data_IF_885571625654
#
_entry.id   IF_885571625654
#
_cell.length_a   1.000
_cell.length_b   1.000
_cell.length_c   1.000
_cell.angle_alpha   90.00
_cell.angle_beta   90.00
_cell.angle_gamma   90.00
#
_symmetry.space_group_name_H-M   'P 1'
#
loop_
_entity.id
_entity.type
_entity.pdbx_description
1 polymer ?
#
# COMPACT_ATOMS: atom_id res chain seq x y z
N UNK A 1 -20.57 -67.92 -37.18
CA UNK A 1 -20.39 -67.15 -35.82
C UNK A 1 -19.12 -67.52 -35.34
N UNK A 2 -18.22 -68.25 -34.82
CA UNK A 2 -16.76 -68.05 -34.33
C UNK A 2 -15.99 -67.68 -34.52
N UNK A 3 -15.87 -66.96 -35.47
CA UNK A 3 -15.06 -65.51 -36.49
C UNK A 3 -15.11 -64.42 -36.01
N UNK A 4 -16.51 -64.00 -35.60
CA UNK A 4 -17.11 -62.81 -35.09
C UNK A 4 -16.74 -62.58 -33.95
N UNK A 5 -17.05 -63.98 -33.01
CA UNK A 5 -16.73 -63.82 -31.84
C UNK A 5 -15.62 -63.39 -31.28
N UNK A 6 -14.25 -64.24 -32.27
CA UNK A 6 -13.30 -63.65 -31.89
C UNK A 6 -12.45 -62.69 -32.14
N UNK A 7 -13.10 -61.75 -33.05
CA UNK A 7 -12.65 -60.29 -33.23
C UNK A 7 -13.34 -59.66 -32.19
N UNK A 8 -14.58 -59.84 -31.63
CA UNK A 8 -15.10 -59.14 -31.25
C UNK A 8 -14.46 -59.49 -29.28
N UNK A 9 -13.97 -60.43 -29.36
CA UNK A 9 -13.09 -60.61 -27.65
C UNK A 9 -11.44 -60.00 -28.06
N UNK A 10 -11.00 -59.76 -29.40
CA UNK A 10 -10.12 -59.24 -29.85
C UNK A 10 -10.27 -57.37 -29.15
N UNK A 11 -11.02 -57.37 -29.73
CA UNK A 11 -11.87 -55.63 -29.53
C UNK A 11 -11.81 -55.35 -28.42
N UNK A 12 -12.62 -55.89 -27.42
CA UNK A 12 -12.77 -55.85 -25.89
C UNK A 12 -11.46 -56.17 -25.17
N UNK A 13 -10.41 -57.17 -25.34
CA UNK A 13 -9.39 -57.08 -24.98
C UNK A 13 -8.04 -55.91 -25.30
N UNK A 14 -8.30 -54.94 -26.68
CA UNK A 14 -7.87 -53.78 -26.76
C UNK A 14 -7.99 -53.10 -25.76
N UNK A 15 -9.50 -52.46 -26.20
CA UNK A 15 -10.29 -52.05 -25.10
C UNK A 15 -10.14 -51.72 -23.72
N UNK A 16 -10.28 -52.86 -23.07
CA UNK A 16 -9.49 -53.02 -22.20
C UNK A 16 -7.85 -52.78 -21.57
N UNK A 17 -7.06 -52.71 -22.38
CA UNK A 17 -5.51 -52.39 -22.44
C UNK A 17 -5.31 -50.86 -22.36
N UNK A 18 -6.32 -50.37 -23.66
CA UNK A 18 -6.51 -48.80 -23.47
C UNK A 18 -7.34 -48.29 -22.19
N UNK A 19 -7.86 -48.65 -22.12
CA UNK A 19 -8.99 -48.43 -20.79
C UNK A 19 -7.83 -48.00 -19.30
N UNK A 20 -7.02 -49.73 -19.46
CA UNK A 20 -6.62 -49.50 -18.01
C UNK A 20 -5.30 -48.69 -18.27
N UNK A 21 -4.53 -48.69 -19.90
CA UNK A 21 -3.54 -47.31 -19.61
C UNK A 21 -3.67 -46.04 -19.77
N UNK A 22 -5.45 -45.62 -20.09
CA UNK A 22 -5.50 -44.68 -19.57
C UNK A 22 -5.66 -44.15 -18.15
N UNK A 23 -6.68 -45.01 -17.29
CA UNK A 23 -6.65 -44.86 -16.01
C UNK A 23 -4.87 -45.01 -15.71
N UNK A 24 -4.01 -45.84 -15.81
CA UNK A 24 -2.86 -45.90 -15.32
C UNK A 24 -1.92 -44.36 -15.25
N UNK A 25 -2.51 -43.60 -16.36
CA UNK A 25 -1.85 -42.21 -17.04
C UNK A 25 -2.51 -41.09 -15.53
N UNK A 26 -3.84 -41.60 -15.39
CA UNK A 26 -4.76 -40.75 -13.91
C UNK A 26 -4.52 -41.38 -12.88
N UNK A 27 -4.03 -42.43 -12.95
CA UNK A 27 -3.46 -43.14 -11.57
C UNK A 27 -2.22 -42.77 -11.03
N UNK A 28 -1.39 -42.62 -11.97
CA UNK A 28 0.07 -42.40 -12.04
C UNK A 28 0.43 -41.03 -11.32
N UNK A 29 -0.95 -40.27 -11.21
CA UNK A 29 -0.58 -39.10 -10.42
C UNK A 29 -1.24 -38.54 -8.87
N UNK A 30 -1.49 -39.73 -8.50
CA UNK A 30 -1.69 -40.57 -6.88
C UNK A 30 -2.61 -40.37 -6.73
N UNK A 31 -3.91 -40.22 -7.63
CA UNK A 31 -5.28 -40.59 -7.33
C UNK A 31 -6.19 -41.63 -6.59
N UNK A 32 -5.23 -43.10 -6.48
CA UNK A 32 -6.12 -44.20 -6.73
C UNK A 32 -6.61 -44.65 -5.13
N UNK A 33 -6.04 -43.71 -4.02
CA UNK A 33 -6.68 -44.58 -2.73
C UNK A 33 -6.97 -43.65 -1.44
N UNK A 34 -6.98 -42.33 -1.20
CA UNK A 34 -7.68 -41.39 -0.32
C UNK A 34 -8.87 -40.60 -0.97
N UNK A 35 -9.91 -40.75 0.10
CA UNK A 35 -10.50 -39.50 0.64
C UNK A 35 -10.18 -37.90 0.72
N UNK A 36 -8.69 -37.88 0.18
CA UNK A 36 -7.85 -37.03 0.75
C UNK A 36 -7.58 -35.95 -0.59
N UNK A 37 -8.40 -35.05 -0.90
CA UNK A 37 -7.63 -34.45 -2.30
C UNK A 37 -5.92 -34.40 -2.60
N UNK A 38 -5.56 -34.83 -3.56
CA UNK A 38 -4.14 -35.30 -3.86
C UNK A 38 -3.80 -33.91 -4.49
N UNK A 39 -3.46 -32.96 -4.17
CA UNK A 39 -3.03 -31.23 -4.62
C UNK A 39 -1.93 -31.58 -4.82
N UNK A 40 -1.55 -31.31 -6.45
CA UNK A 40 -0.37 -31.44 -6.81
C UNK A 40 0.78 -30.55 -6.05
N UNK A 41 1.96 -31.24 -5.92
CA UNK A 41 2.86 -30.57 -4.50
C UNK A 41 2.95 -28.89 -5.99
N UNK A 42 3.24 -29.23 -7.08
CA UNK A 42 3.42 -27.79 -7.71
C UNK A 42 2.04 -27.05 -7.68
N UNK A 43 0.57 -27.64 -7.34
CA UNK A 43 -0.40 -26.65 -7.01
C UNK A 43 -0.38 -25.98 -5.94
N UNK A 44 0.36 -26.78 -4.52
CA UNK A 44 -0.02 -26.17 -3.29
C UNK A 44 1.09 -25.68 -3.47
N UNK A 45 2.36 -25.55 -3.95
CA UNK A 45 3.67 -24.65 -3.91
C UNK A 45 3.05 -22.97 -4.89
N UNK A 46 2.51 -23.36 -5.65
CA UNK A 46 1.85 -22.15 -6.63
C UNK A 46 0.50 -21.52 -5.49
N UNK A 47 -0.34 -22.22 -4.82
CA UNK A 47 -0.93 -21.49 -3.91
C UNK A 47 -0.66 -20.89 -2.39
N UNK A 48 0.90 -21.78 -2.13
CA UNK A 48 1.63 -20.71 -1.23
C UNK A 48 2.01 -19.34 -1.39
N UNK A 49 2.50 -19.48 -2.87
CA UNK A 49 3.56 -18.14 -3.31
C UNK A 49 2.18 -17.30 -3.69
N UNK A 50 1.24 -17.34 -4.27
CA UNK A 50 0.07 -16.53 -4.04
C UNK A 50 -0.67 -15.72 -2.72
N UNK A 51 -0.58 -16.59 -1.60
CA UNK A 51 -1.51 -16.29 -0.28
C UNK A 51 -0.26 -15.47 0.19
N UNK A 52 0.89 -15.44 -0.01
CA UNK A 52 1.94 -14.80 0.33
C UNK A 52 1.98 -13.25 -0.76
N UNK A 53 2.17 -13.30 -1.76
CA UNK A 53 2.03 -12.50 -2.68
C UNK A 53 0.80 -11.65 -2.05
N UNK A 54 -0.73 -12.12 -2.00
CA UNK A 54 -1.96 -11.41 -1.40
C UNK A 54 -1.46 -10.34 -0.10
N UNK A 55 -0.92 -11.65 0.87
CA UNK A 55 -0.70 -10.82 2.00
C UNK A 55 0.46 -9.81 2.22
N UNK A 56 1.61 -9.85 1.10
CA UNK A 56 2.41 -8.90 1.14
C UNK A 56 1.92 -7.39 0.32
N UNK A 57 0.80 -7.76 -0.59
CA UNK A 57 0.41 -6.67 -1.49
C UNK A 57 -0.77 -5.77 -0.56
N UNK A 58 -1.20 -6.75 0.53
CA UNK A 58 -1.82 -6.09 1.49
C UNK A 58 -1.55 -5.41 2.81
N UNK A 59 -0.21 -5.91 3.44
CA UNK A 59 0.40 -5.21 4.03
C UNK A 59 1.08 -4.11 3.68
N UNK A 60 1.48 -3.96 2.26
CA UNK A 60 1.94 -2.65 1.36
C UNK A 60 1.20 -1.63 1.43
N UNK A 61 -0.30 -2.07 1.14
CA UNK A 61 -1.21 -1.41 0.62
C UNK A 61 -1.95 -0.39 2.28
N UNK A 62 -1.88 -1.35 3.26
CA UNK A 62 -2.33 -0.61 4.54
C UNK A 62 -1.17 0.16 5.29
N UNK A 63 0.09 -0.14 4.92
CA UNK A 63 0.94 0.59 5.06
C UNK A 63 1.14 2.07 4.35
N UNK A 64 0.85 2.11 3.24
CA UNK A 64 0.43 2.92 2.53
C UNK A 64 -0.22 4.09 2.49
N UNK A 65 -1.86 3.48 3.06
CA UNK A 65 -2.40 4.42 4.10
C UNK A 65 -2.30 4.87 5.45
N UNK A 66 -1.01 4.10 6.16
CA UNK A 66 -0.50 4.58 7.27
C UNK A 66 0.60 6.05 6.88
N UNK A 67 1.26 5.64 5.84
CA UNK A 67 2.14 7.24 5.64
C UNK A 67 1.23 8.49 5.14
N UNK A 68 -0.08 8.04 4.38
CA UNK A 68 -1.03 9.48 3.55
C UNK A 68 -1.48 9.82 4.96
N UNK A 69 -1.90 8.79 5.94
CA UNK A 69 -2.61 9.70 6.86
C UNK A 69 -1.52 10.59 7.67
N UNK A 70 -0.23 9.37 8.08
CA UNK A 70 0.69 10.92 8.49
C UNK A 70 1.15 12.22 8.09
N UNK A 71 0.94 12.35 6.99
CA UNK A 71 0.93 13.03 5.92
C UNK A 71 0.03 13.81 6.30
N UNK A 72 -1.22 13.53 6.01
CA UNK A 72 -2.23 14.82 6.77
C UNK A 72 -2.60 15.43 7.95
N UNK A 73 -2.11 14.42 9.19
CA UNK A 73 -2.04 14.70 10.25
C UNK A 73 -0.88 15.97 10.48
N UNK A 74 0.48 15.85 9.73
CA UNK A 74 1.52 16.65 9.81
C UNK A 74 1.10 17.88 9.07
N UNK A 75 0.59 17.46 7.98
CA UNK A 75 0.36 19.41 7.25
C UNK A 75 -0.45 20.23 7.99
N UNK A 76 -1.76 19.19 9.02
CA UNK A 76 -2.49 19.94 9.77
C UNK A 76 -2.01 20.69 11.03
N UNK A 77 -0.53 19.68 11.18
CA UNK A 77 -0.13 20.40 12.84
C UNK A 77 0.71 21.76 12.26
N UNK A 78 1.43 21.59 11.04
CA UNK A 78 1.91 22.68 10.27
C UNK A 78 1.33 23.91 10.09
N UNK A 79 0.13 23.78 9.71
CA UNK A 79 -1.09 25.13 9.50
C UNK A 79 -1.29 25.82 11.20
N UNK A 80 -1.02 24.58 11.93
CA UNK A 80 -1.71 25.72 13.46
C UNK A 80 0.00 25.79 14.17
N UNK A 81 0.98 25.37 13.45
CA UNK A 81 2.43 26.15 13.55
C UNK A 81 2.55 27.46 12.73
N UNK A 82 1.98 27.47 11.46
CA UNK A 82 2.54 29.25 11.19
C UNK A 82 1.19 29.80 11.93
N UNK A 83 -0.18 29.42 11.83
CA UNK A 83 -0.71 30.60 12.69
C UNK A 83 -0.28 31.05 14.14
N UNK A 84 0.13 30.24 14.86
CA UNK A 84 1.13 30.71 16.17
C UNK A 84 2.02 30.96 15.69
N UNK A 85 2.82 31.24 14.73
CA UNK A 85 4.42 31.80 14.38
C UNK A 85 3.88 33.55 13.90
N UNK A 86 3.02 33.16 12.66
CA UNK A 86 2.26 34.49 12.58
C UNK A 86 1.58 35.50 13.05
N UNK A 87 0.95 34.90 14.40
CA UNK A 87 0.08 35.63 15.53
C UNK A 87 1.40 36.25 16.45
N UNK A 88 2.45 35.21 16.57
CA UNK A 88 3.76 35.78 17.30
C UNK A 88 4.42 37.01 16.50
N UNK A 89 4.36 36.77 15.20
CA UNK A 89 4.96 38.01 14.38
C UNK A 89 4.26 39.27 14.90
N UNK A 90 3.25 39.10 14.49
CA UNK A 90 2.12 40.40 14.84
C UNK A 90 2.65 41.22 16.10
N UNK A 91 2.39 40.16 17.32
CA UNK A 91 2.53 40.94 18.55
C UNK A 91 4.11 41.58 18.74
N UNK A 92 4.96 40.87 17.79
CA UNK A 92 6.20 41.40 18.36
C UNK A 92 6.66 42.96 17.52
N UNK A 93 5.84 42.85 16.64
CA UNK A 93 5.67 44.10 15.10
C UNK A 93 4.61 45.18 16.16
N UNK A 94 3.79 44.65 16.43
CA UNK A 94 3.03 45.69 17.43
C UNK A 94 3.67 46.32 18.41
N UNK A 95 3.95 45.34 19.37
CA UNK A 95 5.12 45.90 20.80
C UNK A 95 6.21 47.05 20.40
N UNK A 96 6.75 46.35 18.98
CA UNK A 96 7.63 47.54 18.71
C UNK A 96 7.15 48.84 18.11
N UNK A 97 6.21 48.47 17.15
CA UNK A 97 5.43 49.91 17.15
C UNK A 97 5.07 50.87 18.22
N UNK A 98 4.21 50.18 19.25
CA UNK A 98 3.77 50.98 20.31
C UNK A 98 4.85 51.67 21.40
N UNK A 99 5.96 50.88 21.41
CA UNK A 99 6.80 51.22 22.32
C UNK A 99 8.15 51.69 21.43
N UNK A 100 8.23 52.58 20.82
CA UNK A 100 8.96 53.20 19.79
C UNK A 100 9.84 54.42 21.00
N UNK A 101 10.03 54.49 21.90
CA UNK A 101 10.85 55.72 22.24
C UNK A 101 11.85 55.18 22.82
N UNK A 102 12.84 55.19 21.00
CA UNK A 102 14.54 54.25 21.43
C UNK A 102 14.70 53.51 22.61
N UNK A 103 13.67 52.72 22.88
CA UNK A 103 14.09 51.32 23.64
C UNK A 103 14.64 50.16 22.80
N UNK A 104 15.67 49.48 23.21
CA UNK A 104 16.31 48.30 22.28
C UNK A 104 15.64 47.25 22.46
N UNK A 105 14.47 46.93 23.04
CA UNK A 105 13.52 45.90 23.54
C UNK A 105 12.84 46.20 22.33
N UNK A 106 11.98 47.42 21.76
CA UNK A 106 11.13 47.54 20.95
C UNK A 106 11.90 47.46 19.28
N UNK A 107 13.08 47.80 19.22
CA UNK A 107 13.84 47.75 18.01
C UNK A 107 13.93 46.14 17.68
N UNK A 108 14.19 45.70 18.61
CA UNK A 108 14.53 44.05 18.83
C UNK A 108 13.18 43.26 18.39
N UNK A 109 11.95 43.12 18.81
CA UNK A 109 10.47 43.10 18.92
C UNK A 109 10.34 43.36 17.60
N UNK A 110 10.43 45.00 16.85
CA UNK A 110 9.76 44.90 15.53
C UNK A 110 11.05 44.35 14.56
N UNK A 111 12.38 44.24 14.52
CA UNK A 111 12.87 43.16 13.62
C UNK A 111 12.53 41.83 13.75
N UNK A 112 12.80 41.25 14.92
CA UNK A 112 11.94 39.84 15.20
C UNK A 112 10.93 39.31 14.31
N UNK A 113 10.18 40.25 14.64
CA UNK A 113 8.79 40.35 13.94
C UNK A 113 8.50 39.97 12.52
N UNK A 114 9.45 41.05 11.93
CA UNK A 114 9.88 41.13 10.39
C UNK A 114 9.79 39.97 9.81
N UNK A 115 11.74 39.67 10.72
CA UNK A 115 12.12 38.16 9.90
C UNK A 115 11.19 37.59 10.06
N UNK A 116 10.42 37.35 11.52
CA UNK A 116 9.58 35.89 11.19
C UNK A 116 8.11 35.74 10.56
N UNK A 117 7.72 36.65 10.50
CA UNK A 117 6.65 37.01 9.40
C UNK A 117 7.34 36.33 7.93
N UNK A 118 8.67 36.65 7.57
CA UNK A 118 9.16 36.24 6.11
C UNK A 118 9.58 35.08 6.33
N UNK A 119 9.70 34.07 7.78
CA UNK A 119 9.68 32.45 7.88
C UNK A 119 8.58 32.19 7.75
N UNK A 120 7.63 32.30 8.40
CA UNK A 120 6.18 32.04 7.96
C UNK A 120 5.46 31.71 6.95
N UNK A 121 5.74 32.60 5.93
CA UNK A 121 5.78 32.67 4.54
C UNK A 121 5.99 31.60 3.77
N UNK A 122 7.24 31.55 4.19
CA UNK A 122 8.01 30.08 3.08
C UNK A 122 7.47 28.74 3.94
N UNK A 123 7.32 28.32 5.38
CA UNK A 123 6.51 27.84 6.24
C UNK A 123 5.19 27.81 5.33
N UNK A 124 4.14 28.26 5.12
CA UNK A 124 2.85 27.92 4.66
C UNK A 124 3.07 27.69 3.01
N UNK A 125 4.22 28.13 2.23
CA UNK A 125 4.40 27.74 1.30
C UNK A 125 4.78 26.45 0.65
N UNK A 126 5.29 25.92 1.66
CA UNK A 126 6.36 24.31 2.05
C UNK A 126 5.16 23.52 2.64
N UNK A 127 4.33 24.43 3.51
CA UNK A 127 2.98 23.51 3.89
C UNK A 127 1.94 23.21 3.10
N UNK A 128 1.46 24.39 1.86
CA UNK A 128 0.81 24.11 1.01
C UNK A 128 0.88 23.11 -0.18
N UNK A 129 2.35 23.01 -0.15
CA UNK A 129 2.77 22.18 -1.36
C UNK A 129 2.70 20.68 -1.08
N UNK A 130 3.34 20.49 0.55
CA UNK A 130 3.08 19.14 0.89
C UNK A 130 1.68 18.58 0.82
N UNK A 131 0.78 19.65 1.60
CA UNK A 131 -0.64 19.16 1.26
C UNK A 131 -1.21 18.93 0.26
N UNK A 132 -0.44 19.26 -0.97
CA UNK A 132 -1.64 19.36 -2.52
C UNK A 132 -0.68 17.67 -2.77
N UNK A 133 0.52 17.61 -2.37
CA UNK A 133 0.94 16.47 -2.81
C UNK A 133 0.32 14.77 -1.77
N UNK A 134 -0.13 15.26 -0.80
CA UNK A 134 -0.20 13.82 0.26
C UNK A 134 -2.00 14.14 -0.43
N UNK A 135 -2.40 15.15 -1.05
CA UNK A 135 -3.56 15.04 -1.41
C UNK A 135 -4.01 14.28 -3.05
N UNK A 136 -2.91 14.59 -3.49
CA UNK A 136 -2.92 13.87 -4.78
C UNK A 136 -2.37 12.31 -4.86
N UNK A 137 -2.09 11.54 -3.59
CA UNK A 137 -1.83 10.27 -3.26
C UNK A 137 -3.32 9.50 -2.77
N UNK A 138 -4.49 10.08 -3.19
CA UNK A 138 -5.86 9.42 -3.13
C UNK A 138 -6.58 9.45 -4.50
N UNK A 139 -6.07 10.08 -5.66
CA UNK A 139 -6.58 10.09 -7.03
C UNK A 139 -5.77 9.06 -7.59
N UNK A 140 -4.78 8.34 -7.46
CA UNK A 140 -4.28 6.87 -8.33
C UNK A 140 -4.15 5.93 -7.33
#
# INVERSE_FOLDING_TARGET
>A
MDAFRKQASKFREQVAKQQQAVIKQFSGSGYESSDVVVIDEVEMQRHQHMDKLYRATRAGRDFQKEIVKAGETFTAIGYKHIETGTKLSEECCRYGAENNSDNILAKAASVYGDARKHVEKEHEELNRLLASQVNFSYAV
#
